data_IF_074141334361
#
_entry.id   IF_074141334361
#
_cell.length_a   1.000
_cell.length_b   1.000
_cell.length_c   1.000
_cell.angle_alpha   90.00
_cell.angle_beta   90.00
_cell.angle_gamma   90.00
#
_symmetry.space_group_name_H-M   'P 1'
#
loop_
_entity.id
_entity.type
_entity.pdbx_description
1 polymer ?
#
# COMPACT_ATOMS: atom_id res chain seq x y z
N UNK A 1 19.42 4.41 7.26
CA UNK A 1 19.35 5.01 5.64
C UNK A 1 18.15 5.69 6.06
N UNK A 2 18.27 6.83 5.63
CA UNK A 2 16.50 7.94 5.21
C UNK A 2 15.89 7.17 3.66
N UNK A 3 14.95 6.75 4.26
CA UNK A 3 14.07 5.91 3.40
C UNK A 3 12.54 6.97 3.29
N UNK A 4 12.24 7.18 1.91
CA UNK A 4 10.66 7.81 1.31
C UNK A 4 10.07 6.58 0.72
N UNK A 5 8.52 6.20 1.30
CA UNK A 5 7.51 5.63 0.81
C UNK A 5 6.55 6.46 0.10
N UNK A 6 6.29 6.47 -1.29
CA UNK A 6 5.41 6.93 -1.38
C UNK A 6 3.76 6.01 -1.68
N UNK A 7 3.00 6.62 -0.54
CA UNK A 7 1.54 5.61 -0.94
C UNK A 7 1.32 4.70 0.76
N UNK A 8 0.51 4.82 1.52
CA UNK A 8 0.25 4.58 2.54
C UNK A 8 -0.78 3.11 2.48
N UNK A 9 -0.72 2.93 1.39
CA UNK A 9 -1.84 1.85 1.37
C UNK A 9 -0.93 -0.08 2.03
N UNK A 10 -1.44 -1.14 2.08
CA UNK A 10 -1.34 -2.09 2.56
C UNK A 10 0.50 -2.29 2.15
N UNK A 11 0.39 -2.20 1.14
CA UNK A 11 2.08 -2.80 0.49
C UNK A 11 3.16 -1.63 1.18
N UNK A 12 2.94 -0.30 1.44
CA UNK A 12 3.86 0.67 1.81
C UNK A 12 3.94 0.70 3.31
N UNK A 13 2.66 0.58 4.06
CA UNK A 13 2.56 0.29 5.32
C UNK A 13 3.63 -0.56 5.93
N UNK A 14 3.31 -2.17 5.34
CA UNK A 14 3.44 -3.15 5.33
C UNK A 14 5.70 -3.09 5.12
N UNK A 15 6.15 -2.32 3.68
CA UNK A 15 7.33 -2.08 4.17
C UNK A 15 7.96 -0.98 4.72
N UNK A 16 6.91 -0.07 5.32
CA UNK A 16 7.35 0.82 6.12
C UNK A 16 7.60 0.28 7.74
N UNK A 17 6.69 -0.72 7.50
CA UNK A 17 7.23 -1.59 9.15
C UNK A 17 8.23 -2.16 8.80
N UNK A 18 8.42 -3.00 8.19
CA UNK A 18 10.09 -4.35 7.67
C UNK A 18 11.07 -3.02 8.13
N UNK A 19 11.25 -2.07 7.36
CA UNK A 19 12.49 -1.68 7.29
C UNK A 19 12.33 -0.79 8.42
N UNK A 20 11.38 0.25 9.33
CA UNK A 20 11.82 0.64 10.27
C UNK A 20 11.99 0.11 11.37
N UNK A 21 12.03 -1.20 11.22
CA UNK A 21 11.67 -2.58 12.59
C UNK A 21 13.49 -2.84 11.67
N UNK A 22 13.82 -2.72 11.01
CA UNK A 22 15.70 -2.78 10.96
C UNK A 22 16.45 -1.70 11.27
N UNK A 23 15.87 -0.82 11.66
CA UNK A 23 16.65 0.71 12.24
C UNK A 23 16.58 1.46 11.18
N UNK A 24 16.43 1.59 10.61
CA UNK A 24 15.75 2.53 9.42
C UNK A 24 15.10 3.99 9.20
N UNK A 25 15.51 5.08 9.44
CA UNK A 25 14.46 6.13 8.95
C UNK A 25 13.44 6.44 8.02
N UNK A 26 12.28 5.62 8.38
CA UNK A 26 11.11 5.74 7.14
C UNK A 26 10.40 6.70 7.57
N UNK A 27 9.45 7.23 6.32
CA UNK A 27 8.44 8.74 6.09
C UNK A 27 7.68 7.98 5.24
N UNK A 28 6.48 7.35 5.05
CA UNK A 28 5.89 6.93 4.22
C UNK A 28 5.11 8.79 3.87
N UNK A 29 4.74 8.83 2.72
CA UNK A 29 3.65 10.16 1.99
C UNK A 29 2.32 9.77 1.43
N UNK A 30 1.64 10.22 2.22
CA UNK A 30 0.27 9.63 1.93
C UNK A 30 -1.18 10.81 1.39
N UNK A 31 -1.12 10.93 0.06
CA UNK A 31 -2.42 11.69 -0.43
C UNK A 31 -3.15 12.10 0.21
N UNK A 32 -3.96 10.93 0.89
CA UNK A 32 -5.09 11.13 1.59
C UNK A 32 -4.96 11.90 3.04
N UNK A 33 -6.44 11.61 3.39
CA UNK A 33 -6.26 12.21 4.82
C UNK A 33 -6.12 11.37 5.63
N UNK A 34 -7.10 10.19 5.34
CA UNK A 34 -6.68 8.70 6.28
C UNK A 34 -6.65 7.34 5.64
N UNK A 35 -6.15 6.34 6.05
CA UNK A 35 -6.06 5.31 4.83
C UNK A 35 -7.06 4.15 5.06
N UNK A 36 -7.08 3.56 4.35
CA UNK A 36 -8.12 2.33 3.85
C UNK A 36 -9.57 3.29 3.59
N UNK A 37 -9.22 3.86 2.84
CA UNK A 37 -10.36 5.35 2.31
C UNK A 37 -10.33 5.78 0.95
N UNK A 38 -11.49 5.85 -0.22
CA UNK A 38 -12.07 5.12 -0.59
C UNK A 38 -11.51 3.47 -0.69
N UNK A 39 -12.86 2.38 -0.11
CA UNK A 39 -12.14 0.82 0.08
C UNK A 39 -12.56 0.49 -1.53
N UNK A 40 -11.21 0.31 -2.14
CA UNK A 40 -11.04 -0.06 -3.75
C UNK A 40 -10.86 -1.92 -4.04
N UNK A 41 -10.73 -2.57 -3.04
CA UNK A 41 -10.68 -3.64 -2.93
C UNK A 41 -11.82 -4.73 -2.41
N UNK A 42 -12.04 -6.02 -2.91
CA UNK A 42 -12.84 -6.68 -1.98
C UNK A 42 -12.67 -7.26 -1.06
N UNK A 43 -11.51 -7.54 -0.39
CA UNK A 43 -10.51 -7.29 0.49
C UNK A 43 -10.98 -9.73 0.83
N UNK A 44 -10.51 -9.97 -0.38
CA UNK A 44 -10.34 -11.43 -0.56
C UNK A 44 -8.58 -11.78 -0.68
N UNK A 45 -7.93 -12.15 0.63
CA UNK A 45 -7.20 -12.93 0.93
C UNK A 45 -7.07 -14.36 0.90
N UNK A 46 -5.72 -15.19 0.02
CA UNK A 46 -5.43 -16.52 -0.10
C UNK A 46 -4.74 -16.96 1.34
N UNK A 47 -5.00 -18.17 1.61
CA UNK A 47 -4.34 -18.72 2.63
C UNK A 47 -2.66 -18.79 3.10
N UNK A 48 -1.95 -18.28 1.17
CA UNK A 48 -0.64 -18.20 1.87
C UNK A 48 -0.44 -16.33 2.60
N UNK A 49 -1.38 -15.65 2.94
CA UNK A 49 -1.82 -14.89 4.47
C UNK A 49 -1.00 -15.02 4.97
N UNK A 50 -1.13 -16.43 5.53
CA UNK A 50 -0.98 -17.29 7.07
C UNK A 50 0.66 -17.18 7.13
N UNK A 51 1.18 -17.35 5.91
CA UNK A 51 2.73 -16.96 6.50
C UNK A 51 3.60 -16.01 6.90
N UNK A 52 3.05 -14.63 6.59
CA UNK A 52 2.75 -13.76 7.57
C UNK A 52 2.44 -13.59 9.10
N UNK A 53 2.19 -14.47 9.91
CA UNK A 53 2.08 -14.13 11.18
C UNK A 53 0.91 -13.73 11.96
N UNK A 54 0.34 -12.69 10.91
CA UNK A 54 -0.65 -11.61 11.40
C UNK A 54 -2.01 -12.30 12.29
N UNK A 55 -2.05 -11.45 13.58
CA UNK A 55 -3.21 -11.50 14.03
C UNK A 55 -4.44 -10.95 13.25
N UNK A 56 -5.53 -11.80 12.91
CA UNK A 56 -6.63 -11.77 12.09
C UNK A 56 -7.58 -10.84 12.61
N UNK A 57 -7.63 -11.69 13.98
CA UNK A 57 -9.10 -11.20 14.76
C UNK A 57 -9.14 -9.68 14.44
N UNK A 58 -8.41 -8.68 14.49
CA UNK A 58 -9.17 -7.20 14.15
C UNK A 58 -9.90 -6.67 12.74
N UNK A 59 -9.51 -7.62 12.28
CA UNK A 59 -9.64 -7.27 10.53
C UNK A 59 -10.68 -8.47 9.63
N UNK A 60 -10.40 -9.60 10.35
CA UNK A 60 -11.04 -10.77 9.72
C UNK A 60 -12.95 -10.72 9.52
N UNK A 61 -13.43 -10.69 8.98
CA UNK A 61 -14.41 -10.67 8.30
C UNK A 61 -15.43 -12.38 8.56
N UNK A 62 -14.47 -12.80 7.14
CA UNK A 62 -14.92 -14.50 7.30
C UNK A 62 -13.69 -15.40 6.75
N UNK A 63 -14.72 -16.39 6.55
CA UNK A 63 -12.95 -17.39 6.58
C UNK A 63 -14.09 -18.43 5.01
N UNK A 64 -13.89 -18.73 3.77
CA UNK A 64 -14.25 -19.57 3.36
C UNK A 64 -13.16 -20.91 2.60
N UNK A 65 -13.92 -21.60 2.74
CA UNK A 65 -13.21 -23.49 2.32
C UNK A 65 -13.68 -23.51 0.95
N UNK A 66 -14.58 -22.63 0.61
CA UNK A 66 -14.45 -23.23 -1.49
C UNK A 66 -14.78 -21.98 -2.46
N UNK A 67 -14.34 -22.02 -3.39
CA UNK A 67 -14.97 -21.05 -4.49
C UNK A 67 -15.86 -21.70 -5.74
N UNK A 68 -16.57 -21.25 -5.81
CA UNK A 68 -17.15 -21.54 -7.25
C UNK A 68 -17.14 -20.62 -8.17
N UNK A 69 -17.08 -21.00 -9.19
CA UNK A 69 -17.25 -20.17 -10.73
C UNK A 69 -18.03 -20.59 -11.21
N UNK A 70 -19.13 -20.05 -11.80
CA UNK A 70 -19.82 -20.27 -12.54
C UNK A 70 -20.15 -19.49 -13.99
N UNK A 71 -20.37 -20.30 -14.81
CA UNK A 71 -20.37 -19.90 -16.29
C UNK A 71 -22.05 -20.32 -16.94
N UNK A 72 -22.36 -20.23 -17.90
CA UNK A 72 -23.78 -20.09 -18.25
C UNK A 72 -23.77 -22.08 -18.49
N UNK A 73 -22.82 -22.62 -18.42
CA UNK A 73 -23.20 -23.83 -18.79
C UNK A 73 -22.13 -24.59 -17.99
N UNK A 74 -21.45 -24.35 -17.30
CA UNK A 74 -20.35 -24.79 -16.23
C UNK A 74 -20.09 -24.34 -14.81
N UNK A 75 -20.19 -25.29 -13.62
CA UNK A 75 -19.44 -25.19 -12.85
C UNK A 75 -18.33 -25.34 -12.11
N UNK A 76 -17.12 -24.31 -11.59
CA UNK A 76 -15.70 -25.11 -10.75
C UNK A 76 -15.78 -25.03 -9.56
N UNK A 77 -15.93 -25.80 -8.74
CA UNK A 77 -15.72 -26.16 -7.31
C UNK A 77 -13.99 -25.83 -7.13
N UNK A 78 -13.43 -24.91 -6.31
CA UNK A 78 -11.99 -24.97 -5.79
C UNK A 78 -12.21 -24.94 -4.42
N UNK A 79 -11.75 -26.28 -3.86
CA UNK A 79 -11.78 -26.03 -2.63
C UNK A 79 -10.49 -25.38 -2.24
N UNK A 80 -10.67 -24.30 -1.35
CA UNK A 80 -9.10 -23.70 -0.38
C UNK A 80 -9.67 -22.68 0.82
N UNK A 81 -8.40 -22.08 1.68
CA UNK A 81 -8.75 -21.55 2.38
C UNK A 81 -8.98 -20.35 1.89
N UNK A 82 -9.67 -19.29 2.49
CA UNK A 82 -9.89 -17.80 1.42
C UNK A 82 -10.04 -16.68 3.01
N UNK A 83 -9.68 -15.82 3.09
CA UNK A 83 -10.37 -14.81 4.37
C UNK A 83 -10.95 -13.60 3.62
N UNK A 84 -12.31 -13.47 3.67
CA UNK A 84 -12.70 -11.98 3.38
C UNK A 84 -12.23 -11.18 5.10
N UNK A 85 -11.88 -10.13 4.72
CA UNK A 85 -10.98 -8.96 5.55
C UNK A 85 -12.10 -7.41 5.29
N UNK A 86 -12.04 -6.58 6.35
CA UNK A 86 -12.31 -5.21 6.23
C UNK A 86 -11.31 -4.83 6.12
N UNK A 87 -11.38 -4.40 4.37
CA UNK A 87 -9.73 -3.49 3.82
C UNK A 87 -9.66 -2.13 5.28
N UNK A 88 -10.72 -1.54 5.15
CA UNK A 88 -10.15 -0.13 5.98
C UNK A 88 -9.59 -0.55 7.66
N UNK A 89 -10.25 -1.48 8.13
CA UNK A 89 -9.22 -2.71 9.58
C UNK A 89 -8.17 -3.11 9.59
N UNK A 90 -7.67 -3.88 8.14
CA UNK A 90 -6.69 -4.61 7.64
C UNK A 90 -5.29 -3.21 7.32
N UNK A 91 -5.81 -1.64 6.97
CA UNK A 91 -5.31 -1.12 6.08
C UNK A 91 -4.32 -0.37 7.42
N UNK A 92 -5.74 0.11 8.12
CA UNK A 92 -5.25 0.52 9.31
C UNK A 92 -4.03 -0.08 10.63
N UNK A 93 -3.90 -1.58 10.44
CA UNK A 93 -3.62 -2.83 10.95
C UNK A 93 -1.53 -2.37 10.61
N UNK A 94 -1.86 -2.63 9.33
CA UNK A 94 -0.45 -2.35 8.59
C UNK A 94 0.23 -1.41 9.44
N UNK A 95 -0.61 0.22 8.89
CA UNK A 95 0.18 1.43 9.46
C UNK A 95 0.05 1.48 10.87
N UNK A 96 -0.89 1.01 11.85
CA UNK A 96 -0.33 0.60 13.08
C UNK A 96 1.07 0.00 13.32
N UNK A 97 1.56 -0.94 12.53
CA UNK A 97 2.47 -1.89 12.45
C UNK A 97 3.91 -1.10 12.22
N UNK A 98 3.71 0.00 10.92
CA UNK A 98 4.54 0.93 10.30
C UNK A 98 4.92 1.77 11.73
N UNK A 99 3.85 2.86 12.00
CA UNK A 99 4.03 3.41 13.42
C UNK A 99 4.67 3.08 14.92
N UNK A 100 4.38 1.60 14.89
CA UNK A 100 4.64 1.12 16.31
C UNK A 100 6.31 0.92 15.96
N UNK A 101 6.72 0.20 14.65
CA UNK A 101 8.18 -0.07 14.65
C UNK A 101 9.20 1.60 14.24
N UNK A 102 8.06 2.67 14.58
CA UNK A 102 8.94 4.04 14.23
C UNK A 102 9.03 4.45 13.08
N UNK A 103 8.00 4.17 11.50
CA UNK A 103 7.81 4.77 10.58
C UNK A 103 7.00 6.14 10.95
N UNK A 104 6.99 7.18 10.20
CA UNK A 104 6.14 8.18 9.93
C UNK A 104 5.34 8.53 9.41
N UNK A 105 4.44 8.58 9.28
CA UNK A 105 3.27 8.66 7.80
C UNK A 105 2.79 10.58 8.17
N UNK A 106 2.79 10.87 6.98
CA UNK A 106 2.50 12.08 6.79
C UNK A 106 1.30 12.27 5.57
N UNK A 107 0.43 12.28 6.16
CA UNK A 107 -1.13 12.49 5.16
C UNK A 107 -1.07 13.60 4.44
N UNK A 108 -1.99 14.04 3.48
CA UNK A 108 -2.46 15.06 2.65
C UNK A 108 -1.02 15.23 1.98
N UNK A 109 -0.44 14.45 1.79
CA UNK A 109 1.09 14.51 1.22
C UNK A 109 1.20 13.63 -0.26
N UNK A 110 1.60 14.77 -1.51
CA UNK A 110 1.21 14.04 -2.54
C UNK A 110 2.66 13.69 -3.01
N UNK A 111 3.51 13.28 -3.95
CA UNK A 111 4.06 12.70 -4.82
C UNK A 111 4.21 13.75 -6.11
N UNK A 112 5.15 14.96 -6.38
CA UNK A 112 4.98 15.87 -7.18
C UNK A 112 5.49 15.38 -8.34
N UNK A 113 6.82 15.05 -8.18
CA UNK A 113 7.96 15.09 -9.11
C UNK A 113 9.48 14.72 -8.66
N UNK A 114 10.37 13.98 -9.07
CA UNK A 114 11.16 13.69 -8.50
C UNK A 114 12.66 15.08 -9.36
N UNK A 115 13.58 15.25 -8.66
CA UNK A 115 14.34 16.29 -8.66
C UNK A 115 15.58 16.06 -8.50
N UNK A 116 16.40 15.58 -9.69
CA UNK A 116 17.42 14.65 -9.87
C UNK A 116 18.10 13.96 -8.83
N UNK A 117 18.31 13.65 -7.96
CA UNK A 117 18.31 13.01 -6.33
C UNK A 117 17.08 12.87 -5.12
N UNK A 118 16.82 13.93 -4.81
CA UNK A 118 15.64 14.89 -4.32
C UNK A 118 14.19 13.90 -5.13
N UNK A 119 13.20 14.37 -3.63
CA UNK A 119 11.68 13.99 -4.55
C UNK A 119 11.00 15.39 -4.01
N UNK A 120 9.72 15.99 -4.86
CA UNK A 120 9.31 16.72 -4.02
C UNK A 120 7.62 16.34 -3.84
N UNK A 121 7.03 16.69 -2.29
CA UNK A 121 6.19 16.32 -2.41
C UNK A 121 4.99 17.50 -1.96
N UNK A 122 3.87 17.46 -2.37
CA UNK A 122 2.68 18.70 -1.84
C UNK A 122 2.71 18.37 -0.45
N UNK A 123 2.53 18.72 0.56
CA UNK A 123 1.83 18.87 2.33
C UNK A 123 0.83 19.47 2.49
N UNK A 124 0.51 19.42 3.78
CA UNK A 124 -0.45 19.88 4.45
C UNK A 124 -2.12 20.35 3.57
N UNK A 125 -2.65 21.07 4.30
CA UNK A 125 -3.76 22.27 3.90
C UNK A 125 -3.74 23.03 2.80
N UNK A 126 -2.11 23.66 2.70
CA UNK A 126 -2.08 24.66 1.51
C UNK A 126 -1.54 24.39 0.68
N UNK A 127 -1.18 22.73 0.50
CA UNK A 127 0.12 22.00 -0.87
C UNK A 127 0.99 23.08 -1.22
N UNK A 128 2.14 23.31 0.12
CA UNK A 128 3.13 23.84 -0.12
C UNK A 128 4.27 22.86 -0.44
N UNK A 129 4.92 23.11 -1.46
CA UNK A 129 6.05 22.19 -1.87
C UNK A 129 7.30 21.76 -0.84
N UNK A 130 7.60 20.65 -0.75
CA UNK A 130 8.52 20.21 0.21
C UNK A 130 9.59 19.60 -0.24
N UNK A 131 10.93 19.78 -0.19
CA UNK A 131 11.86 19.03 -1.01
C UNK A 131 12.16 18.01 -0.09
N UNK A 132 12.22 16.71 -0.34
CA UNK A 132 12.59 15.49 0.44
C UNK A 132 14.03 14.98 -0.22
N UNK A 133 15.51 15.12 0.64
CA UNK A 133 16.41 14.16 0.01
C UNK A 133 16.34 12.69 0.96
N UNK A 134 15.91 11.94 0.51
CA UNK A 134 15.85 10.23 0.63
C UNK A 134 17.10 9.99 0.29
N UNK A 135 17.61 8.69 0.67
CA UNK A 135 18.33 7.70 0.07
C UNK A 135 17.94 6.66 -0.72
N UNK A 136 16.74 6.71 -0.36
CA UNK A 136 15.72 5.53 -0.98
C UNK A 136 14.48 5.95 -1.15
N UNK A 137 13.98 5.33 -2.38
CA UNK A 137 12.71 6.01 -2.33
C UNK A 137 11.88 4.54 -3.19
N UNK A 138 11.01 4.43 -2.47
CA UNK A 138 9.94 3.22 -2.64
C UNK A 138 8.52 3.91 -2.94
N UNK A 139 8.33 3.17 -4.34
CA UNK A 139 7.33 3.73 -4.97
C UNK A 139 5.85 2.64 -4.59
N UNK A 140 4.95 2.87 -3.73
CA UNK A 140 4.17 2.22 -3.48
C UNK A 140 2.48 3.11 -3.32
N UNK A 141 2.30 3.94 -4.17
CA UNK A 141 1.45 4.70 -4.66
C UNK A 141 0.14 4.22 -5.81
N UNK A 142 0.20 2.87 -6.12
CA UNK A 142 -0.41 1.67 -6.82
C UNK A 142 -0.65 1.89 -8.34
N UNK A 143 -1.13 1.33 -8.87
CA UNK A 143 -1.16 1.23 -10.41
C UNK A 143 -1.26 2.09 -11.25
N UNK A 144 -1.68 3.22 -11.20
CA UNK A 144 -0.99 3.78 -11.59
C UNK A 144 0.21 5.44 -11.59
N UNK A 145 1.22 4.43 -10.73
CA UNK A 145 2.37 4.90 -9.88
C UNK A 145 2.83 6.12 -11.05
N UNK A 146 2.86 7.57 -10.43
CA UNK A 146 3.46 8.73 -10.56
C UNK A 146 5.19 8.68 -10.87
N UNK A 147 5.46 8.47 -9.20
CA UNK A 147 6.79 7.30 -8.86
C UNK A 147 7.88 6.76 -9.84
N UNK A 148 7.19 5.44 -10.18
CA UNK A 148 7.71 4.73 -11.01
C UNK A 148 7.59 5.64 -12.58
N UNK A 149 6.84 6.41 -12.97
CA UNK A 149 6.75 7.19 -14.38
C UNK A 149 8.11 7.94 -13.85
N UNK A 150 8.33 8.64 -13.23
CA UNK A 150 9.31 9.84 -12.95
C UNK A 150 10.58 9.25 -12.93
N UNK A 151 10.51 7.96 -12.89
CA UNK A 151 11.77 6.64 -12.79
C UNK A 151 12.01 6.22 -14.03
N UNK A 152 11.23 6.40 -15.01
CA UNK A 152 11.57 5.94 -16.11
C UNK A 152 11.04 4.28 -16.38
N UNK A 153 10.40 4.28 -15.50
CA UNK A 153 9.94 2.41 -15.04
C UNK A 153 9.01 2.38 -16.52
N UNK A 154 8.13 3.17 -16.65
CA UNK A 154 7.07 2.83 -17.85
C UNK A 154 8.17 3.75 -19.46
N UNK A 155 8.13 3.16 -20.14
CA UNK A 155 8.84 3.67 -21.53
C UNK A 155 8.00 3.43 -22.08
N UNK A 156 6.90 2.90 -22.15
CA UNK A 156 5.67 2.70 -23.30
C UNK A 156 3.99 3.94 -22.80
N UNK A 157 3.32 3.43 -23.63
CA UNK A 157 2.45 4.43 -23.28
C UNK A 157 1.25 3.18 -22.48
N UNK A 158 1.13 3.13 -21.18
CA UNK A 158 0.23 2.19 -20.40
C UNK A 158 -0.67 1.72 -21.90
N UNK A 159 -0.95 0.33 -22.09
CA UNK A 159 -2.58 -0.25 -23.09
C UNK A 159 -2.99 0.14 -22.09
N UNK A 160 -4.19 0.89 -21.81
CA UNK A 160 -5.56 0.01 -20.63
C UNK A 160 -5.70 -1.00 -20.69
N UNK A 161 -5.38 -1.50 -19.79
CA UNK A 161 -6.11 -3.12 -19.60
C UNK A 161 -6.86 -2.89 -18.63
N UNK A 162 -8.13 -2.30 -19.05
CA UNK A 162 -9.64 -2.17 -18.17
C UNK A 162 -10.17 -2.47 -19.25
#
# INVERSE_FOLDING_TARGET
MKIAIIGAGPIGCYAGYLLAKSGHNVSIYERKKEIGLPIQCTGLLTADFDQFGFDKSSFLVNTFSEIEVNSSNKKLVFSGKEYLVCRKKFDNYLANLALKAGAKIFFGSSFLRREKEDIVVAGGETGQEKIISPEIVIAADGPLSNVAKSYGFYLDKRKNYY
#
